data_IF_615773522856
#
_entry.id   IF_615773522856
#
_cell.length_a   1.000
_cell.length_b   1.000
_cell.length_c   1.000
_cell.angle_alpha   90.00
_cell.angle_beta   90.00
_cell.angle_gamma   90.00
#
_symmetry.space_group_name_H-M   'P 1'
#
loop_
_entity.id
_entity.type
_entity.pdbx_description
1 polymer ?
#
# COMPACT_ATOMS: atom_id res chain seq x y z
N UNK A 1 38.75 -48.39 -59.54
CA UNK A 1 39.67 -48.28 -58.17
C UNK A 1 39.32 -46.72 -57.72
N UNK A 2 38.68 -46.47 -57.14
CA UNK A 2 38.56 -45.18 -56.11
C UNK A 2 37.58 -45.66 -55.11
N UNK A 3 37.92 -46.22 -53.94
CA UNK A 3 36.81 -45.95 -52.82
C UNK A 3 36.84 -44.38 -51.89
N UNK A 4 35.66 -44.61 -51.84
CA UNK A 4 35.29 -43.02 -50.67
C UNK A 4 35.12 -43.59 -49.26
N UNK A 5 35.63 -43.25 -48.27
CA UNK A 5 35.35 -43.31 -46.99
C UNK A 5 34.82 -42.12 -46.29
N UNK A 6 33.98 -43.12 -45.60
CA UNK A 6 32.51 -42.61 -44.42
C UNK A 6 32.82 -42.34 -43.39
N UNK A 7 33.12 -41.13 -43.48
CA UNK A 7 33.80 -40.20 -41.70
C UNK A 7 32.20 -40.13 -40.74
N UNK A 8 31.95 -41.01 -40.21
CA UNK A 8 30.89 -40.80 -39.02
C UNK A 8 30.82 -39.43 -38.38
N UNK A 9 29.73 -38.45 -38.27
CA UNK A 9 29.25 -37.35 -37.95
C UNK A 9 29.09 -37.68 -36.29
N UNK A 10 29.87 -37.60 -35.22
CA UNK A 10 29.08 -37.68 -33.57
C UNK A 10 28.27 -36.21 -33.86
N UNK A 11 26.82 -36.45 -33.28
CA UNK A 11 25.82 -35.23 -32.29
C UNK A 11 25.92 -35.16 -31.60
N UNK A 12 27.43 -34.07 -31.02
CA UNK A 12 27.40 -33.60 -29.34
C UNK A 12 25.56 -33.44 -29.23
N UNK A 13 24.46 -33.70 -28.99
CA UNK A 13 23.41 -32.98 -28.16
C UNK A 13 23.92 -32.36 -26.80
N UNK A 14 24.46 -30.96 -26.96
CA UNK A 14 24.51 -30.05 -26.04
C UNK A 14 23.12 -29.95 -25.30
N UNK A 15 23.24 -30.57 -24.05
CA UNK A 15 21.78 -30.43 -23.46
C UNK A 15 21.85 -28.95 -22.22
N UNK A 16 21.86 -27.89 -23.11
CA UNK A 16 21.88 -26.42 -22.28
C UNK A 16 20.24 -26.93 -21.21
N UNK A 17 20.70 -27.64 -20.02
CA UNK A 17 19.90 -27.23 -18.89
C UNK A 17 19.97 -25.65 -18.36
N UNK A 18 19.44 -25.12 -18.84
CA UNK A 18 18.87 -23.81 -18.25
C UNK A 18 18.53 -24.46 -16.79
N UNK A 19 18.79 -24.03 -15.61
CA UNK A 19 18.85 -24.26 -14.09
C UNK A 19 17.82 -22.61 -14.24
N UNK A 20 16.94 -22.83 -13.75
CA UNK A 20 16.00 -21.65 -13.63
C UNK A 20 16.21 -21.71 -12.30
N UNK A 21 17.12 -20.58 -11.78
CA UNK A 21 17.35 -20.26 -10.70
C UNK A 21 15.86 -20.03 -10.31
N UNK A 22 15.41 -20.60 -9.82
CA UNK A 22 14.11 -20.20 -8.47
C UNK A 22 15.21 -19.31 -7.63
N UNK A 23 14.74 -17.60 -7.83
CA UNK A 23 15.54 -16.73 -6.70
C UNK A 23 15.02 -16.72 -5.49
N UNK A 24 15.83 -17.56 -4.97
CA UNK A 24 15.72 -18.08 -3.55
C UNK A 24 15.42 -17.36 -2.54
N UNK A 25 13.72 -17.49 -2.40
CA UNK A 25 13.52 -16.75 -1.46
C UNK A 25 13.96 -15.64 -0.19
N UNK A 26 14.30 -14.37 -0.03
CA UNK A 26 15.25 -13.73 0.66
C UNK A 26 15.03 -13.61 2.03
N UNK A 27 13.60 -13.20 1.64
CA UNK A 27 13.01 -12.68 2.75
C UNK A 27 11.66 -13.31 3.95
N UNK A 28 11.74 -13.97 5.33
CA UNK A 28 10.77 -14.83 5.87
C UNK A 28 10.10 -13.64 6.45
N UNK A 29 8.72 -14.20 6.13
CA UNK A 29 7.51 -12.53 6.83
C UNK A 29 7.41 -13.15 8.60
N UNK A 30 6.64 -11.84 9.09
CA UNK A 30 6.28 -12.14 10.55
C UNK A 30 5.82 -13.64 10.74
N UNK A 31 4.57 -13.92 9.90
CA UNK A 31 4.39 -15.13 9.98
C UNK A 31 5.20 -16.55 10.10
N UNK A 32 5.88 -16.21 9.45
CA UNK A 32 6.91 -17.46 9.10
C UNK A 32 7.82 -17.57 9.97
N UNK A 33 8.09 -16.42 10.97
CA UNK A 33 8.81 -16.51 11.74
C UNK A 33 8.03 -16.57 13.32
N UNK A 34 7.24 -16.52 13.49
CA UNK A 34 6.19 -16.81 14.53
C UNK A 34 6.02 -18.71 13.84
N UNK A 35 5.89 -19.29 13.24
CA UNK A 35 5.56 -20.48 12.69
C UNK A 35 6.80 -21.32 13.31
N UNK A 36 7.87 -21.04 12.91
CA UNK A 36 9.27 -21.34 12.97
C UNK A 36 9.80 -21.28 14.19
N UNK A 37 8.96 -20.55 15.15
CA UNK A 37 9.84 -20.65 16.52
C UNK A 37 8.21 -21.05 17.56
N UNK A 38 7.34 -22.08 16.86
CA UNK A 38 6.07 -22.85 17.20
C UNK A 38 4.97 -22.15 18.20
N UNK A 39 4.75 -20.74 17.62
CA UNK A 39 3.93 -20.02 18.00
C UNK A 39 4.61 -19.51 19.40
N UNK A 40 5.24 -19.39 20.04
CA UNK A 40 5.65 -18.98 21.44
C UNK A 40 4.85 -18.27 21.89
N UNK A 41 4.45 -16.96 20.88
CA UNK A 41 3.52 -15.62 21.65
C UNK A 41 2.38 -16.28 22.13
N UNK A 42 1.77 -17.24 21.50
CA UNK A 42 -0.01 -17.18 21.57
C UNK A 42 -0.28 -18.82 22.01
N UNK A 43 0.98 -19.29 22.60
CA UNK A 43 0.63 -20.58 23.41
C UNK A 43 -0.15 -20.43 24.43
N UNK A 44 -1.56 -21.16 24.61
CA UNK A 44 -2.68 -21.11 25.53
C UNK A 44 -3.18 -19.93 25.78
N UNK A 45 -3.16 -19.05 24.45
CA UNK A 45 -4.21 -17.84 24.55
C UNK A 45 -5.24 -18.11 23.35
N UNK A 46 -6.26 -17.32 23.94
CA UNK A 46 -7.34 -16.74 23.15
C UNK A 46 -6.93 -16.12 22.48
N UNK A 47 -6.89 -16.33 20.96
CA UNK A 47 -6.26 -15.17 19.66
C UNK A 47 -7.73 -14.76 18.93
N UNK A 48 -7.71 -13.28 18.51
CA UNK A 48 -8.61 -12.63 17.89
C UNK A 48 -7.11 -12.28 16.70
N UNK A 49 -7.80 -12.42 15.12
CA UNK A 49 -6.99 -12.13 14.00
C UNK A 49 -6.95 -11.34 13.24
N UNK A 50 -6.95 -10.33 13.25
CA UNK A 50 -6.96 -9.20 12.14
C UNK A 50 -6.44 -9.45 10.98
N UNK A 51 -6.72 -9.80 10.02
CA UNK A 51 -6.54 -10.54 8.53
C UNK A 51 -7.27 -10.07 6.97
N UNK A 52 -6.46 -10.50 5.99
CA UNK A 52 -7.10 -10.63 4.95
C UNK A 52 -6.66 -11.03 3.63
N UNK A 53 -6.71 -11.54 2.86
CA UNK A 53 -6.39 -12.12 2.07
C UNK A 53 -4.60 -12.44 1.51
N UNK A 54 -4.16 -11.15 1.86
CA UNK A 54 -2.77 -11.40 1.84
C UNK A 54 -2.06 -11.58 3.21
N UNK A 55 -2.75 -12.32 4.25
CA UNK A 55 -2.47 -12.75 5.24
C UNK A 55 -2.21 -14.02 4.74
N UNK A 56 -1.15 -14.16 4.31
CA UNK A 56 -0.55 -16.06 3.69
C UNK A 56 1.22 -16.22 4.13
N UNK A 57 1.33 -17.48 4.46
CA UNK A 57 2.50 -17.54 4.49
C UNK A 57 3.57 -17.75 2.90
N UNK A 58 4.72 -18.81 2.72
CA UNK A 58 5.26 -18.59 1.08
C UNK A 58 4.44 -19.00 0.36
N UNK A 59 3.67 -20.29 0.90
CA UNK A 59 3.41 -21.51 -0.03
C UNK A 59 1.96 -20.69 -0.02
N UNK A 60 1.09 -19.72 0.01
CA UNK A 60 -0.09 -19.19 -0.56
C UNK A 60 -0.69 -19.57 0.79
N UNK A 61 -0.60 -20.13 1.96
CA UNK A 61 -1.64 -20.77 2.73
C UNK A 61 -2.04 -19.51 3.96
N UNK A 62 -3.56 -19.08 4.02
CA UNK A 62 -3.93 -18.28 4.68
C UNK A 62 -3.64 -18.52 6.45
N UNK A 63 -3.15 -16.67 6.96
CA UNK A 63 -3.22 -17.04 8.60
C UNK A 63 -4.52 -18.00 9.41
N UNK A 64 -5.44 -17.33 8.43
CA UNK A 64 -6.52 -18.09 9.09
C UNK A 64 -6.38 -19.16 9.44
N UNK A 65 -6.12 -20.42 8.31
CA UNK A 65 -6.24 -21.98 8.54
C UNK A 65 -5.40 -22.16 9.37
N UNK A 66 -3.74 -21.67 8.92
CA UNK A 66 -2.88 -21.75 10.10
C UNK A 66 -3.11 -21.70 11.66
N UNK A 67 -3.52 -20.76 11.97
CA UNK A 67 -4.35 -20.08 13.18
C UNK A 67 -5.26 -21.14 13.67
N UNK A 68 -6.13 -21.61 12.78
CA UNK A 68 -7.10 -22.22 13.39
C UNK A 68 -6.76 -23.92 13.48
N UNK A 69 -5.94 -24.21 12.35
CA UNK A 69 -5.44 -25.51 12.49
C UNK A 69 -3.93 -26.37 14.10
N UNK A 70 -3.97 -25.08 14.49
CA UNK A 70 -3.04 -25.24 15.58
C UNK A 70 -3.32 -25.73 16.76
N UNK A 71 -3.10 -26.57 17.45
CA UNK A 71 -3.22 -26.81 18.76
C UNK A 71 -2.81 -26.37 19.96
N UNK A 72 -1.85 -25.49 19.83
CA UNK A 72 -1.19 -24.91 20.63
C UNK A 72 -1.96 -23.64 21.11
N UNK A 73 -3.20 -22.94 20.77
CA UNK A 73 -4.16 -22.38 20.96
C UNK A 73 -5.10 -22.03 20.35
N UNK A 74 -5.80 -21.18 20.87
CA UNK A 74 -7.20 -20.96 20.53
C UNK A 74 -7.83 -19.73 19.39
N UNK A 75 -8.13 -19.77 18.04
CA UNK A 75 -8.38 -18.96 17.22
C UNK A 75 -9.76 -18.47 17.27
N UNK A 76 -10.32 -17.36 18.07
CA UNK A 76 -11.66 -17.23 18.55
C UNK A 76 -12.23 -15.92 17.69
N UNK A 77 -12.12 -15.29 16.51
CA UNK A 77 -12.47 -14.72 15.93
C UNK A 77 -11.48 -13.76 14.88
N UNK A 78 -12.33 -13.36 14.24
CA UNK A 78 -12.05 -12.46 12.61
C UNK A 78 -12.26 -11.48 12.55
N UNK A 79 -11.34 -10.32 12.22
CA UNK A 79 -11.96 -9.26 12.04
C UNK A 79 -11.21 -8.38 10.70
N UNK A 80 -11.69 -7.95 9.76
CA UNK A 80 -11.75 -7.74 8.23
C UNK A 80 -12.04 -6.47 8.45
N UNK A 81 -10.70 -5.85 7.69
CA UNK A 81 -10.27 -4.00 7.84
C UNK A 81 -11.69 -3.94 6.25
N UNK A 82 -11.20 -2.84 5.25
CA UNK A 82 -11.70 -2.84 4.13
C UNK A 82 -11.24 -3.93 3.08
N UNK A 83 -12.62 -4.04 2.65
CA UNK A 83 -12.18 -5.64 1.71
C UNK A 83 -12.84 -6.85 2.54
N UNK A 84 -13.20 -6.85 3.71
CA UNK A 84 -13.26 -8.24 4.22
C UNK A 84 -11.83 -8.98 4.25
N UNK A 85 -12.36 -10.18 5.05
CA UNK A 85 -11.51 -11.28 5.80
C UNK A 85 -11.51 -12.12 4.43
N UNK A 86 -11.89 -12.39 3.50
CA UNK A 86 -11.73 -13.51 2.28
C UNK A 86 -11.61 -12.58 1.15
N UNK A 87 -11.87 -11.18 0.92
CA UNK A 87 -11.25 -10.51 0.00
C UNK A 87 -12.86 -10.26 -0.89
N UNK A 88 -13.95 -10.56 -0.73
CA UNK A 88 -15.17 -11.10 -1.62
C UNK A 88 -15.90 -9.25 -1.71
N UNK A 89 -15.53 -8.52 -1.14
CA UNK A 89 -16.06 -7.17 -1.49
C UNK A 89 -15.38 -5.72 -2.45
N UNK A 90 -16.13 -5.11 -2.56
CA UNK A 90 -15.28 -4.08 -3.18
C UNK A 90 -14.55 -2.93 -2.57
N UNK A 91 -14.38 -2.09 -3.66
CA UNK A 91 -13.50 -0.64 -2.35
C UNK A 91 -14.81 0.13 -1.62
N UNK A 92 -15.16 0.45 -0.90
CA UNK A 92 -16.15 1.20 -0.30
C UNK A 92 -17.36 0.43 0.23
N UNK A 93 -17.21 -0.85 0.09
CA UNK A 93 -18.35 -1.86 0.30
C UNK A 93 -18.46 -1.67 1.94
N UNK A 94 -20.06 -2.10 2.00
CA UNK A 94 -19.91 -2.05 3.60
C UNK A 94 -20.36 -3.71 3.56
N UNK A 95 -19.32 -4.37 4.27
CA UNK A 95 -19.16 -5.47 5.36
C UNK A 95 -20.07 -5.84 6.33
N UNK A 96 -21.11 -6.81 6.35
CA UNK A 96 -21.48 -7.10 7.62
C UNK A 96 -20.78 -8.24 8.39
N UNK A 97 -21.19 -8.28 9.73
CA UNK A 97 -20.20 -9.10 10.40
C UNK A 97 -21.26 -10.99 10.17
N UNK A 98 -20.33 -11.90 10.15
CA UNK A 98 -20.55 -13.41 9.56
C UNK A 98 -19.79 -14.24 9.84
N UNK A 99 -20.33 -15.42 9.80
CA UNK A 99 -19.80 -16.65 10.85
C UNK A 99 -18.73 -17.55 9.24
N UNK A 100 -17.52 -17.31 9.20
CA UNK A 100 -16.80 -17.89 8.59
C UNK A 100 -16.94 -19.52 7.72
N UNK A 101 -17.54 -19.55 6.75
CA UNK A 101 -17.91 -20.77 6.27
C UNK A 101 -16.92 -22.00 6.33
N UNK A 102 -15.55 -21.95 6.34
CA UNK A 102 -14.99 -22.88 6.39
C UNK A 102 -14.28 -23.26 8.04
N UNK A 103 -14.23 -22.32 8.73
CA UNK A 103 -13.48 -22.32 10.11
C UNK A 103 -14.68 -22.33 11.43
N UNK A 104 -15.91 -21.89 10.58
CA UNK A 104 -17.18 -21.51 11.58
C UNK A 104 -16.97 -20.80 12.67
N UNK A 105 -15.87 -20.14 12.49
CA UNK A 105 -15.17 -18.78 13.28
C UNK A 105 -16.41 -17.39 13.35
N UNK A 106 -16.75 -16.55 14.26
CA UNK A 106 -17.02 -15.50 14.06
C UNK A 106 -16.20 -14.27 13.25
N UNK A 107 -16.84 -13.71 11.83
CA UNK A 107 -16.37 -12.86 11.71
C UNK A 107 -16.47 -11.41 11.96
N UNK A 108 -16.06 -10.39 12.45
CA UNK A 108 -16.16 -8.86 12.51
C UNK A 108 -15.89 -7.65 11.42
N UNK A 109 -16.56 -7.20 10.95
CA UNK A 109 -16.17 -6.35 9.83
C UNK A 109 -15.86 -5.07 10.86
N UNK A 110 -14.54 -4.72 10.66
CA UNK A 110 -13.82 -3.31 11.35
C UNK A 110 -13.79 -2.08 10.53
N UNK A 111 -14.66 -1.95 9.32
CA UNK A 111 -14.65 -0.72 8.16
C UNK A 111 -16.66 -0.47 7.98
N UNK A 112 -16.57 0.85 7.72
CA UNK A 112 -17.54 1.75 7.32
C UNK A 112 -18.25 2.16 8.78
N UNK A 113 -19.06 1.94 9.85
CA UNK A 113 -19.64 2.73 10.99
C UNK A 113 -18.77 2.07 12.14
N UNK A 114 -18.02 0.71 11.95
CA UNK A 114 -17.07 -0.12 12.65
C UNK A 114 -16.09 0.28 12.40
N UNK A 115 -15.03 1.57 12.45
CA UNK A 115 -13.47 0.86 12.10
C UNK A 115 -12.68 0.22 13.53
N UNK A 116 -12.94 0.81 14.78
CA UNK A 116 -12.19 0.54 15.86
C UNK A 116 -12.98 -0.66 16.51
N UNK A 117 -12.30 -1.81 16.50
CA UNK A 117 -12.91 -3.17 17.47
C UNK A 117 -13.53 -2.78 18.98
N UNK A 118 -15.05 -3.30 18.95
CA UNK A 118 -15.33 -2.80 19.95
C UNK A 118 -15.31 -3.52 21.20
N UNK A 119 -15.62 -3.39 22.75
CA UNK A 119 -15.39 -4.27 23.70
C UNK A 119 -15.62 -5.40 23.56
N UNK A 120 -17.33 -5.10 23.14
CA UNK A 120 -18.24 -6.81 22.84
C UNK A 120 -17.39 -7.57 21.80
N UNK A 121 -16.69 -7.36 20.91
CA UNK A 121 -15.76 -7.83 19.69
C UNK A 121 -14.87 -8.53 20.17
N UNK A 122 -13.92 -8.16 21.65
CA UNK A 122 -12.94 -8.62 22.05
C UNK A 122 -13.22 -9.19 23.22
N UNK A 123 -14.21 -9.30 23.61
CA UNK A 123 -14.64 -10.65 25.33
C UNK A 123 -14.31 -12.17 24.91
N UNK A 124 -12.85 -12.44 25.56
CA UNK A 124 -12.74 -13.02 25.95
C UNK A 124 -11.58 -13.50 25.54
N UNK A 125 -10.99 -12.75 24.27
CA UNK A 125 -9.72 -12.68 23.47
C UNK A 125 -8.63 -12.24 24.30
N UNK A 126 -7.53 -13.25 24.38
CA UNK A 126 -6.04 -12.50 25.27
C UNK A 126 -5.54 -11.89 24.55
N UNK A 127 -5.35 -11.80 23.09
CA UNK A 127 -3.81 -11.12 22.16
C UNK A 127 -5.07 -11.20 21.16
N UNK A 128 -4.96 -10.12 20.22
CA UNK A 128 -5.05 -9.21 18.53
C UNK A 128 -3.87 -9.52 18.14
N UNK A 129 -3.71 -10.79 17.04
CA UNK A 129 -3.00 -10.38 16.01
C UNK A 129 -3.06 -9.69 14.82
N UNK A 130 -2.55 -8.97 14.26
CA UNK A 130 -2.13 -8.38 12.89
C UNK A 130 -1.64 -8.92 12.25
N UNK A 131 -1.86 -9.54 11.06
CA UNK A 131 -1.23 -9.86 9.49
C UNK A 131 -1.86 -9.53 8.54
N UNK A 132 -1.52 -8.16 8.02
CA UNK A 132 -2.02 -7.54 6.68
C UNK A 132 -0.96 -7.26 5.67
N UNK A 133 -0.82 -6.95 4.58
CA UNK A 133 0.08 -6.62 3.79
C UNK A 133 -0.27 -5.34 3.40
N UNK A 134 0.19 -4.46 3.80
CA UNK A 134 0.20 -2.48 3.54
C UNK A 134 1.14 -2.47 1.93
N UNK A 135 0.88 -1.22 1.26
CA UNK A 135 1.35 -0.76 0.56
C UNK A 135 2.81 0.53 0.63
N UNK A 136 2.48 0.82 2.04
CA UNK A 136 3.34 2.30 2.11
C UNK A 136 3.09 3.62 2.01
N UNK A 137 2.13 3.53 1.99
CA UNK A 137 1.07 5.23 1.83
C UNK A 137 -0.16 5.42 2.82
N UNK A 138 0.22 6.48 2.94
CA UNK A 138 -0.73 6.81 4.21
C UNK A 138 -2.19 6.73 4.52
N UNK A 139 -2.59 6.82 2.84
CA UNK A 139 -4.18 7.14 2.66
C UNK A 139 -4.83 5.44 2.13
N UNK A 140 -3.44 4.41 2.85
CA UNK A 140 -3.78 2.90 2.33
C UNK A 140 -4.48 2.53 3.83
N UNK A 141 -6.02 2.39 3.99
CA UNK A 141 -6.31 2.79 5.36
C UNK A 141 -6.03 0.85 6.62
N UNK A 142 -5.41 0.31 5.49
CA UNK A 142 -5.08 -0.96 7.18
C UNK A 142 -4.04 -0.74 8.11
N UNK A 143 -3.10 0.48 7.59
CA UNK A 143 -2.38 1.46 9.10
C UNK A 143 -3.28 1.82 10.01
N UNK A 144 -4.42 2.41 9.69
CA UNK A 144 -5.57 3.11 9.92
C UNK A 144 -6.40 2.33 11.02
N UNK A 145 -6.46 1.05 10.28
CA UNK A 145 -7.41 -0.49 10.77
C UNK A 145 -6.04 -0.44 12.25
N UNK A 146 -4.80 -0.52 11.96
CA UNK A 146 -3.52 -1.39 12.81
C UNK A 146 -3.88 -0.75 14.10
N UNK A 147 -3.46 1.01 13.80
CA UNK A 147 -3.81 1.95 15.05
C UNK A 147 -4.72 1.91 15.92
N UNK A 148 -5.93 1.94 15.17
CA UNK A 148 -7.62 2.02 16.10
C UNK A 148 -7.55 0.31 16.90
N UNK A 149 -7.20 -0.16 16.11
CA UNK A 149 -6.92 -2.03 16.73
C UNK A 149 -6.20 -1.97 18.10
N UNK A 150 -4.77 -1.43 17.57
CA UNK A 150 -4.15 -1.14 18.94
C UNK A 150 -4.67 -0.29 20.04
N UNK A 151 -5.10 0.68 19.93
CA UNK A 151 -5.72 1.34 20.91
C UNK A 151 -6.82 0.57 21.68
N UNK A 152 -7.60 -0.23 20.73
CA UNK A 152 -9.14 -0.89 21.47
C UNK A 152 -8.21 -2.19 22.29
N UNK A 153 -7.48 -2.04 22.08
CA UNK A 153 -6.55 -3.67 23.06
C UNK A 153 -6.09 -3.09 24.11
N UNK A 154 -5.48 -1.77 23.88
CA UNK A 154 -4.44 -0.81 24.98
C UNK A 154 -5.96 -0.64 25.78
N UNK A 155 -6.77 -0.36 25.58
CA UNK A 155 -8.13 -0.23 26.24
C UNK A 155 -8.51 -1.01 27.38
N UNK A 156 -8.18 -2.05 26.65
CA UNK A 156 -9.37 -3.57 27.16
C UNK A 156 -8.10 -4.49 28.01
N UNK A 157 -6.92 -3.72 28.11
CA UNK A 157 -5.75 -4.62 28.65
C UNK A 157 -5.78 -5.92 27.76
N UNK A 158 -5.52 -6.40 26.35
CA UNK A 158 -5.23 -7.31 25.71
C UNK A 158 -3.88 -6.65 24.46
N UNK A 159 -3.25 -7.80 24.91
CA UNK A 159 -1.92 -8.39 24.35
C UNK A 159 -2.31 -7.57 22.51
N UNK A 160 -0.98 -6.91 22.06
CA UNK A 160 -1.34 -6.97 20.43
C UNK A 160 -0.11 -7.19 19.86
N UNK A 161 -0.29 -7.94 18.81
CA UNK A 161 1.00 -8.68 18.47
C UNK A 161 1.19 -8.34 16.56
N UNK A 162 2.35 -7.83 15.96
CA UNK A 162 2.42 -7.44 14.74
C UNK A 162 2.99 -8.84 14.43
N UNK A 163 2.59 -9.37 13.00
CA UNK A 163 3.57 -10.00 12.29
C UNK A 163 3.71 -9.09 11.05
N UNK A 164 4.88 -8.74 11.23
CA UNK A 164 5.66 -7.75 10.02
C UNK A 164 5.94 -8.20 9.24
N UNK A 165 5.86 -7.86 8.05
CA UNK A 165 5.51 -7.56 6.71
C UNK A 165 5.97 -6.19 5.76
N UNK A 166 6.70 -6.69 4.70
CA UNK A 166 8.16 -5.60 3.96
C UNK A 166 6.82 -4.26 3.74
N UNK A 167 7.45 -2.93 3.84
CA UNK A 167 7.05 -2.25 2.70
C UNK A 167 7.11 -2.60 1.57
N UNK A 168 5.74 -2.22 0.60
CA UNK A 168 6.40 -2.54 -0.54
C UNK A 168 7.39 -1.62 -1.60
N UNK A 169 7.70 0.01 -1.21
CA UNK A 169 8.02 1.04 -1.56
C UNK A 169 9.85 0.74 -0.77
N UNK A 170 9.98 0.10 -0.32
CA UNK A 170 11.08 0.06 0.64
C UNK A 170 11.13 0.65 1.95
N UNK A 171 12.35 0.43 2.74
CA UNK A 171 11.80 1.29 3.82
C UNK A 171 13.19 2.74 3.62
N UNK A 172 13.63 3.20 2.87
CA UNK A 172 14.31 4.32 2.22
C UNK A 172 13.31 5.49 1.78
N UNK A 173 12.40 5.07 0.77
CA UNK A 173 11.76 6.42 0.38
C UNK A 173 10.64 7.28 0.92
N UNK A 174 10.83 8.24 1.89
CA UNK A 174 9.65 8.95 2.36
C UNK A 174 9.67 10.38 1.42
N UNK A 175 8.39 10.66 1.55
CA UNK A 175 7.57 11.64 0.63
C UNK A 175 6.22 12.52 1.06
N UNK A 176 6.02 13.47 1.26
CA UNK A 176 4.95 13.94 1.86
C UNK A 176 4.83 14.75 3.18
N UNK A 177 4.05 16.04 3.39
CA UNK A 177 3.83 16.27 4.52
C UNK A 177 3.17 15.59 5.88
N UNK A 178 3.38 15.59 7.01
CA UNK A 178 2.46 15.11 7.97
C UNK A 178 1.40 15.51 8.44
N UNK A 179 0.81 14.73 8.11
CA UNK A 179 -1.04 15.14 8.86
C UNK A 179 -1.23 16.05 10.33
N UNK A 180 -1.82 17.00 9.89
CA UNK A 180 -2.05 17.87 10.60
C UNK A 180 -3.52 17.84 10.93
N UNK A 181 -3.88 18.31 12.51
CA UNK A 181 -4.92 17.76 13.54
C UNK A 181 -6.03 17.80 12.60
N UNK A 182 -6.04 19.01 12.28
CA UNK A 182 -7.66 19.41 11.50
C UNK A 182 -7.99 17.97 10.36
N UNK A 183 -6.78 17.85 9.92
CA UNK A 183 -7.18 16.75 8.56
C UNK A 183 -6.89 15.32 9.38
N UNK A 184 -6.86 14.92 10.63
CA UNK A 184 -7.22 13.37 10.93
C UNK A 184 -8.19 13.01 10.80
N UNK A 185 -7.92 11.65 9.80
CA UNK A 185 -9.02 11.10 9.63
C UNK A 185 -8.79 9.08 9.33
N UNK A 186 -9.95 8.70 8.66
CA UNK A 186 -9.41 7.34 8.37
C UNK A 186 -8.27 6.89 7.38
N UNK A 187 -7.86 8.31 6.58
CA UNK A 187 -7.33 8.17 5.34
C UNK A 187 -6.19 8.93 5.38
N UNK A 188 -5.54 9.01 6.73
CA UNK A 188 -4.93 9.83 7.27
C UNK A 188 -4.36 9.98 8.92
N UNK A 189 -4.54 8.63 9.68
CA UNK A 189 -5.09 8.83 10.30
C UNK A 189 -3.81 9.64 11.68
N UNK A 190 -2.82 9.48 11.20
CA UNK A 190 -1.37 9.59 12.78
C UNK A 190 -0.63 10.58 11.27
N UNK A 191 -0.31 10.78 12.06
CA UNK A 191 0.81 12.61 11.81
C UNK A 191 2.63 12.07 11.09
N UNK A 192 2.07 11.02 9.99
CA UNK A 192 3.19 10.70 9.08
C UNK A 192 3.47 10.88 7.93
N UNK A 193 4.07 11.07 7.11
CA UNK A 193 4.29 11.48 5.95
C UNK A 193 3.38 10.39 4.79
N UNK A 194 3.29 11.39 3.84
CA UNK A 194 2.25 10.40 2.62
C UNK A 194 3.01 8.99 2.60
N UNK A 195 4.12 9.29 1.74
CA UNK A 195 5.29 7.68 1.75
C UNK A 195 6.01 7.67 3.06
N UNK A 196 5.65 6.78 3.78
CA UNK A 196 6.33 7.26 5.25
C UNK A 196 7.49 6.04 5.45
N UNK A 197 7.77 5.13 4.61
CA UNK A 197 8.84 4.37 4.61
C UNK A 197 9.15 3.47 5.79
N UNK A 198 8.35 3.02 6.65
CA UNK A 198 8.30 2.04 7.96
C UNK A 198 7.53 0.80 7.33
N UNK A 199 8.03 -0.37 7.89
CA UNK A 199 6.97 -1.46 7.93
C UNK A 199 6.12 -1.08 8.68
N UNK A 200 4.79 -2.29 8.73
CA UNK A 200 3.75 -1.84 9.75
C UNK A 200 4.48 -1.71 11.15
N UNK A 201 5.35 -2.98 11.47
CA UNK A 201 5.71 -3.07 12.49
C UNK A 201 6.54 -2.52 13.57
N UNK A 202 7.31 -1.71 12.41
CA UNK A 202 8.21 -0.10 12.49
C UNK A 202 7.14 1.04 13.13
N UNK A 203 5.56 1.25 12.14
CA UNK A 203 5.16 2.29 12.32
C UNK A 203 4.45 1.82 13.93
N UNK A 204 3.67 0.62 14.12
CA UNK A 204 3.40 0.51 15.05
C UNK A 204 4.26 0.38 16.26
N UNK A 205 5.63 0.31 16.53
CA UNK A 205 6.08 0.58 17.77
C UNK A 205 6.79 1.92 17.69
N UNK A 206 6.71 2.72 16.74
CA UNK A 206 6.39 4.48 16.16
C UNK A 206 4.93 5.07 17.22
N UNK A 207 3.90 4.42 16.93
CA UNK A 207 2.98 4.82 17.53
C UNK A 207 2.77 4.70 18.72
N UNK A 208 3.26 3.34 19.05
CA UNK A 208 3.24 3.19 20.33
C UNK A 208 3.92 3.91 21.74
N UNK A 209 4.78 4.44 21.30
CA UNK A 209 6.18 4.93 21.65
C UNK A 209 6.44 6.04 22.06
N UNK A 210 5.31 6.83 21.20
CA UNK A 210 5.36 8.66 21.01
C UNK A 210 4.22 8.75 21.08
N UNK A 211 3.16 7.70 21.72
CA UNK A 211 1.82 8.38 22.54
C UNK A 211 0.91 8.83 21.58
N UNK A 212 1.31 8.28 20.42
CA UNK A 212 -0.06 8.71 18.94
C UNK A 212 -1.10 8.22 18.92
N UNK A 213 -1.52 7.13 19.87
CA UNK A 213 -3.04 6.66 20.59
C UNK A 213 -4.30 7.43 20.85
N UNK A 214 -5.10 7.25 20.59
CA UNK A 214 -5.89 8.60 21.21
C UNK A 214 -5.62 8.54 23.10
N UNK A 215 -5.94 9.11 23.38
CA UNK A 215 -5.50 9.51 24.70
C UNK A 215 -4.26 9.50 24.85
N UNK A 216 -3.39 9.06 24.31
CA UNK A 216 -2.13 8.60 25.17
C UNK A 216 -1.82 7.39 25.57
N UNK A 217 -2.81 6.31 25.08
CA UNK A 217 -2.92 5.17 25.26
C UNK A 217 -1.70 4.17 24.78
N UNK A 218 -0.80 3.07 25.89
CA UNK A 218 0.30 2.30 25.90
C UNK A 218 -0.37 1.12 25.31
N UNK A 219 -0.34 0.49 24.57
CA UNK A 219 -0.61 -0.92 24.10
C UNK A 219 0.52 -1.73 24.89
N UNK A 220 0.33 -3.22 24.84
CA UNK A 220 0.70 -4.17 25.17
C UNK A 220 1.87 -4.70 23.67
N UNK A 221 2.52 -4.04 23.41
CA UNK A 221 2.91 -4.41 21.77
C UNK A 221 4.00 -5.39 21.55
N UNK A 222 3.73 -6.29 21.00
CA UNK A 222 4.18 -7.71 21.15
C UNK A 222 5.31 -7.64 18.61
N UNK A 223 6.38 -7.25 18.35
CA UNK A 223 6.55 -7.24 17.10
C UNK A 223 7.12 -8.43 16.69
N UNK A 224 6.67 -9.11 15.96
CA UNK A 224 6.96 -10.43 14.90
C UNK A 224 8.16 -9.71 14.14
N UNK A 225 9.31 -9.37 14.23
CA UNK A 225 10.11 -9.24 13.13
C UNK A 225 10.37 -10.06 11.88
N UNK A 226 10.82 -9.59 10.64
CA UNK A 226 10.98 -10.47 9.43
C UNK A 226 12.42 -10.67 9.47
N UNK A 227 12.70 -11.70 9.01
CA UNK A 227 14.53 -12.33 8.46
C UNK A 227 14.11 -11.85 7.19
N UNK A 228 15.81 -11.06 7.02
CA UNK A 228 16.57 -11.07 5.63
C UNK A 228 15.81 -9.70 4.81
N UNK A 229 14.60 -9.18 5.51
CA UNK A 229 14.04 -7.95 5.13
C UNK A 229 14.85 -6.43 4.92
N UNK A 230 15.68 -5.97 4.15
CA UNK A 230 16.16 -4.63 3.79
C UNK A 230 15.53 -3.23 3.40
N UNK A 231 15.76 -2.03 4.39
CA UNK A 231 15.21 -0.99 3.52
C UNK A 231 15.63 -0.74 2.10
N UNK A 232 16.46 -1.45 1.83
CA UNK A 232 16.51 -0.93 -0.19
C UNK A 232 15.73 -2.23 -0.71
N UNK A 233 14.72 -3.22 -0.12
CA UNK A 233 14.19 -4.01 -0.51
C UNK A 233 12.93 -3.30 -1.04
N UNK A 234 12.40 -3.22 -2.56
CA UNK A 234 10.90 -3.35 -3.08
C UNK A 234 10.65 -4.28 -2.58
N UNK A 235 9.36 -4.33 -3.26
CA UNK A 235 8.39 -6.11 -2.31
C UNK A 235 9.50 -7.47 -3.81
N UNK A 236 9.26 -6.48 -5.33
CA UNK A 236 9.86 -7.71 -5.88
C UNK A 236 11.32 -8.37 -5.57
N UNK A 237 11.88 -7.52 -4.66
CA UNK A 237 13.16 -7.80 -4.61
C UNK A 237 13.31 -8.79 -3.19
N UNK A 238 11.70 -9.16 -2.65
CA UNK A 238 11.79 -10.29 -1.13
C UNK A 238 12.07 -11.38 -1.74
N UNK A 239 11.07 -11.65 -3.37
CA UNK A 239 11.06 -13.18 -3.56
C UNK A 239 9.53 -13.61 -3.11
N UNK A 240 8.68 -13.05 -2.49
CA UNK A 240 7.63 -13.39 -1.98
C UNK A 240 6.40 -13.22 -3.26
N UNK A 241 5.27 -14.11 -2.53
CA UNK A 241 4.32 -13.90 -3.67
C UNK A 241 3.58 -12.72 -3.25
N UNK A 242 2.76 -12.12 -4.37
CA UNK A 242 1.98 -10.55 -4.55
C UNK A 242 0.30 -11.30 -4.27
N UNK A 243 -0.24 -10.95 -3.03
CA UNK A 243 -1.65 -11.25 -3.58
C UNK A 243 -1.68 -9.75 -3.17
N UNK A 244 -3.06 -9.46 -4.04
CA UNK A 244 -3.57 -7.75 -4.41
C UNK A 244 -3.92 -7.59 -3.39
N UNK A 245 -3.38 -6.75 -2.69
CA UNK A 245 -3.73 -5.39 -1.57
C UNK A 245 -5.01 -5.12 -1.63
N UNK A 246 -5.85 -4.53 -2.47
CA UNK A 246 -6.94 -4.28 -2.97
C UNK A 246 -7.33 -4.89 -4.60
N UNK A 247 -8.74 -4.20 -4.99
CA UNK A 247 -8.66 -4.45 -6.50
C UNK A 247 -7.76 -3.56 -7.44
N UNK A 248 -7.79 -2.54 -6.99
CA UNK A 248 -6.68 -1.81 -7.63
C UNK A 248 -5.56 -1.41 -7.48
N UNK A 249 -5.02 -2.87 -6.53
CA UNK A 249 -3.40 -3.02 -6.38
C UNK A 249 -3.24 -4.44 -7.07
N UNK A 250 -3.17 -4.53 -8.18
CA UNK A 250 -3.12 -6.13 -8.50
C UNK A 250 -1.79 -6.95 -8.50
N UNK A 251 -0.63 -5.84 -8.60
CA UNK A 251 0.73 -6.66 -8.85
C UNK A 251 1.30 -5.88 -7.86
N UNK A 252 2.87 -6.11 -7.50
CA UNK A 252 3.85 -6.17 -6.79
C UNK A 252 4.54 -4.78 -7.23
N UNK A 253 4.26 -4.62 -8.47
CA UNK A 253 4.75 -2.77 -8.24
C UNK A 253 3.62 -1.99 -8.63
N UNK A 254 2.24 -2.10 -8.29
CA UNK A 254 0.86 -1.52 -8.37
C UNK A 254 1.18 -0.27 -6.80
N UNK A 255 1.76 -0.82 -6.08
CA UNK A 255 2.11 0.04 -5.08
C UNK A 255 3.12 1.67 -5.27
N UNK A 256 3.68 1.18 -6.10
CA UNK A 256 5.10 2.35 -6.67
C UNK A 256 4.11 3.56 -7.63
N UNK A 257 3.02 3.52 -7.87
CA UNK A 257 2.29 3.99 -8.66
C UNK A 257 0.97 4.97 -8.47
N UNK A 258 0.52 3.61 -7.13
CA UNK A 258 -0.61 4.57 -6.12
C UNK A 258 0.06 5.81 -5.31
N UNK A 259 1.17 6.06 -4.73
CA UNK A 259 1.30 7.48 -4.28
C UNK A 259 1.27 8.27 -5.89
N UNK A 260 1.75 8.20 -7.02
CA UNK A 260 2.08 8.60 -8.38
C UNK A 260 0.40 9.53 -8.69
N UNK A 261 -0.32 9.25 -8.37
CA UNK A 261 -1.99 9.39 -9.04
C UNK A 261 -2.88 9.54 -7.89
N UNK A 262 -2.90 8.40 -6.73
CA UNK A 262 -3.51 8.43 -5.86
C UNK A 262 -4.48 10.13 -5.31
N UNK A 263 -4.21 10.65 -4.73
CA UNK A 263 -3.99 12.02 -4.26
C UNK A 263 -4.95 12.75 -5.56
N UNK A 264 -4.84 13.17 -6.86
CA UNK A 264 -5.32 13.45 -7.59
C UNK A 264 -6.72 12.25 -8.22
N UNK A 265 -6.61 11.05 -8.15
CA UNK A 265 -7.57 10.27 -7.87
C UNK A 265 -9.15 10.34 -6.83
N UNK A 266 -8.62 11.29 -5.76
CA UNK A 266 -9.61 11.66 -5.34
C UNK A 266 -10.82 12.51 -5.70
N UNK A 267 -10.10 13.18 -6.59
CA UNK A 267 -11.09 14.64 -7.59
C UNK A 267 -11.86 13.93 -8.54
N UNK A 268 -11.87 13.01 -9.16
CA UNK A 268 -13.07 12.30 -9.77
C UNK A 268 -12.42 13.07 -11.50
N UNK A 269 -12.26 13.81 -11.37
CA UNK A 269 -11.50 14.79 -12.80
C UNK A 269 -11.26 14.56 -13.78
N UNK A 270 -10.15 13.57 -14.11
CA UNK A 270 -9.35 12.41 -14.77
C UNK A 270 -9.37 11.41 -14.51
N UNK A 271 -9.30 10.55 -15.57
CA UNK A 271 -8.78 8.59 -15.12
C UNK A 271 -7.77 8.76 -14.61
N UNK A 272 -7.32 8.40 -13.75
CA UNK A 272 -5.81 7.49 -13.15
C UNK A 272 -5.42 6.11 -13.92
N UNK A 273 -6.42 5.44 -14.46
CA UNK A 273 -5.91 4.17 -14.83
C UNK A 273 -7.44 3.42 -14.10
N UNK A 274 -7.52 3.87 -13.20
CA UNK A 274 -8.74 2.85 -12.11
C UNK A 274 -9.96 2.95 -13.12
N UNK A 275 -10.57 1.92 -13.67
CA UNK A 275 -11.84 1.87 -14.61
C UNK A 275 -11.25 1.18 -15.89
N UNK A 276 -9.79 0.78 -15.81
CA UNK A 276 -9.21 0.20 -17.14
C UNK A 276 -7.53 -0.80 -16.28
N UNK A 277 -7.48 -1.32 -17.11
CA UNK A 277 -6.25 -1.83 -17.08
C UNK A 277 -4.84 -2.04 -16.46
N UNK A 278 -4.96 -0.33 -16.52
CA UNK A 278 -3.53 0.55 -15.39
C UNK A 278 -4.07 1.00 -14.37
N UNK A 279 -4.28 0.75 -13.23
CA UNK A 279 -4.67 1.26 -12.32
C UNK A 279 -3.11 2.24 -11.79
N UNK A 280 -3.49 3.61 -11.71
CA UNK A 280 -2.70 4.49 -10.93
C UNK A 280 -1.17 4.83 -11.87
N UNK A 281 -1.24 4.18 -12.84
CA UNK A 281 -0.30 4.60 -13.93
C UNK A 281 -0.82 5.08 -15.13
N UNK A 282 -1.86 5.70 -15.22
CA UNK A 282 -2.37 6.61 -16.10
C UNK A 282 -3.00 8.04 -15.85
N UNK A 283 -2.94 8.74 -16.69
CA UNK A 283 -3.58 10.23 -16.37
C UNK A 283 -3.98 10.58 -17.59
N UNK A 284 -5.80 10.73 -17.86
CA UNK A 284 -6.14 10.56 -18.95
C UNK A 284 -7.56 11.44 -19.39
N UNK A 285 -8.12 11.94 -19.95
CA UNK A 285 -9.31 13.31 -20.10
C UNK A 285 -9.84 13.34 -21.52
N UNK A 286 -10.94 13.25 -21.97
CA UNK A 286 -11.71 13.74 -23.44
C UNK A 286 -11.16 14.58 -23.65
N UNK A 287 -10.95 15.84 -22.94
CA UNK A 287 -9.85 16.95 -23.21
C UNK A 287 -8.63 16.96 -23.86
N UNK A 288 -8.02 16.12 -23.37
CA UNK A 288 -6.43 16.15 -23.20
C UNK A 288 -6.21 15.74 -24.84
N UNK A 289 -4.87 16.40 -25.87
CA UNK A 289 -4.40 15.91 -26.12
C UNK A 289 -2.69 15.09 -25.98
N UNK A 290 -3.12 13.82 -25.90
CA UNK A 290 -2.05 13.12 -25.70
C UNK A 290 -0.46 13.21 -25.61
N UNK A 291 -0.31 13.76 -27.58
CA UNK A 291 1.11 13.95 -27.69
C UNK A 291 1.46 15.31 -27.00
N UNK A 292 0.72 16.22 -26.96
CA UNK A 292 1.07 17.79 -26.41
C UNK A 292 1.24 17.70 -25.11
N UNK A 293 0.46 17.05 -24.03
CA UNK A 293 0.92 16.44 -22.77
C UNK A 293 2.23 15.70 -22.60
N UNK A 294 2.21 14.47 -23.04
CA UNK A 294 3.40 13.79 -22.97
C UNK A 294 4.96 14.66 -22.93
N UNK A 295 4.49 15.50 -24.53
CA UNK A 295 5.87 16.63 -24.80
C UNK A 295 5.99 17.53 -23.65
N UNK A 296 5.05 18.31 -23.44
CA UNK A 296 5.00 19.00 -21.70
C UNK A 296 5.77 18.80 -20.76
N UNK A 297 5.40 16.95 -20.16
CA UNK A 297 5.66 16.37 -19.08
C UNK A 297 7.19 15.93 -19.03
N UNK A 298 7.39 15.66 -20.49
CA UNK A 298 8.30 14.87 -20.88
C UNK A 298 9.68 15.94 -21.02
N UNK A 299 9.67 17.11 -21.07
CA UNK A 299 10.12 18.10 -21.08
C UNK A 299 10.98 19.14 -19.63
N UNK A 300 9.49 18.46 -18.72
CA UNK A 300 10.28 18.64 -17.21
C UNK A 300 11.67 17.99 -17.18
N UNK A 301 12.17 17.06 -17.81
CA UNK A 301 13.44 16.19 -17.30
C UNK A 301 13.32 15.52 -16.15
N UNK A 302 12.18 14.89 -15.39
CA UNK A 302 11.63 14.82 -14.25
C UNK A 302 12.63 13.25 -13.83
N UNK A 303 13.48 13.55 -12.97
CA UNK A 303 13.99 12.12 -12.43
C UNK A 303 13.72 10.75 -12.16
N UNK A 304 13.61 9.65 -13.18
CA UNK A 304 13.15 8.56 -12.57
C UNK A 304 12.26 8.29 -13.54
N UNK A 305 11.55 8.88 -14.17
CA UNK A 305 10.43 8.73 -14.79
C UNK A 305 10.42 9.22 -15.99
N UNK A 306 9.16 8.67 -17.13
CA UNK A 306 9.31 9.36 -18.50
C UNK A 306 7.64 8.84 -18.66
N UNK A 307 7.49 9.38 -19.85
CA UNK A 307 5.80 9.73 -20.07
C UNK A 307 5.63 9.10 -21.85
N UNK A 308 4.28 8.29 -22.08
CA UNK A 308 3.85 7.72 -22.84
C UNK A 308 2.63 8.12 -23.52
N UNK A 309 2.33 8.54 -24.90
CA UNK A 309 0.82 8.65 -25.59
C UNK A 309 0.41 7.79 -25.27
N UNK A 310 -0.88 7.81 -24.56
CA UNK A 310 -2.07 6.90 -24.27
C UNK A 310 -3.50 7.15 -24.93
N UNK A 311 -4.25 6.41 -25.86
CA UNK A 311 -5.55 6.37 -25.56
C UNK A 311 -6.43 4.89 -25.35
N UNK A 312 -7.71 5.37 -24.94
CA UNK A 312 -8.23 4.03 -23.79
C UNK A 312 -9.86 4.31 -23.87
N UNK A 313 -9.97 3.30 -23.30
CA UNK A 313 -11.82 3.39 -23.45
C UNK A 313 -11.99 2.99 -21.84
N UNK A 314 -12.36 3.48 -20.25
CA UNK A 314 -12.42 3.20 -19.02
C UNK A 314 -13.81 1.93 -19.16
N UNK A 315 -13.52 0.73 -18.84
CA UNK A 315 -14.83 -0.03 -18.69
C UNK A 315 -15.66 0.52 -17.44
N UNK A 316 -15.19 0.72 -16.48
CA UNK A 316 -15.78 1.54 -15.52
C UNK A 316 -15.31 2.91 -14.31
N UNK A 317 -15.91 3.55 -13.67
CA UNK A 317 -15.44 4.59 -13.39
C UNK A 317 -15.36 6.01 -13.81
N UNK A 318 -14.23 6.76 -13.50
CA UNK A 318 -14.33 7.87 -14.42
C UNK A 318 -13.77 7.94 -15.76
N UNK A 319 -14.75 8.27 -16.69
CA UNK A 319 -14.60 8.27 -18.31
C UNK A 319 -15.13 6.58 -18.99
N UNK A 320 -16.03 6.61 -18.08
CA UNK A 320 -16.13 5.31 -18.37
C UNK A 320 -17.75 5.18 -19.69
N UNK A 321 -16.45 4.30 -20.71
CA UNK A 321 -17.49 4.22 -22.28
C UNK A 321 -17.49 5.65 -23.57
N UNK A 322 -16.13 6.38 -22.42
CA UNK A 322 -15.56 7.77 -23.87
C UNK A 322 -14.19 6.98 -23.86
N UNK A 323 -13.47 7.59 -25.13
CA UNK A 323 -12.29 7.18 -25.20
C UNK A 323 -11.72 9.15 -24.64
N UNK A 324 -10.83 8.15 -23.91
CA UNK A 324 -9.72 9.23 -23.09
C UNK A 324 -8.44 9.16 -23.49
N UNK A 325 -7.82 10.26 -23.79
CA UNK A 325 -6.45 10.99 -24.42
C UNK A 325 -5.78 10.84 -23.07
N UNK A 326 -4.53 11.47 -23.33
CA UNK A 326 -3.36 11.34 -21.87
C UNK A 326 -2.09 10.26 -21.86
N UNK A 327 -1.91 10.59 -20.86
CA UNK A 327 -0.58 9.60 -20.56
C UNK A 327 -0.45 8.48 -19.86
N UNK A 328 0.87 7.54 -19.99
CA UNK A 328 1.17 6.19 -19.23
C UNK A 328 2.32 6.98 -18.47
N UNK A 329 2.60 7.02 -17.36
CA UNK A 329 4.03 7.08 -17.04
C UNK A 329 4.80 5.50 -16.47
N UNK A 330 5.87 5.63 -17.27
CA UNK A 330 6.99 4.95 -16.47
C UNK A 330 7.87 4.88 -15.60
N UNK A 331 7.65 4.21 -14.89
CA UNK A 331 9.01 4.30 -13.40
C UNK A 331 10.06 3.83 -14.45
N UNK A 332 10.84 4.87 -14.72
CA UNK A 332 12.43 4.30 -15.42
C UNK A 332 13.87 3.66 -14.30
N UNK A 333 13.33 4.94 -13.14
CA UNK A 333 14.85 4.50 -11.72
C UNK A 333 13.93 4.96 -10.67
N UNK A 334 13.19 3.97 -10.24
CA UNK A 334 12.53 4.08 -8.70
C UNK A 334 13.35 4.56 -7.80
N UNK A 335 14.26 4.55 -7.47
CA UNK A 335 15.08 5.58 -6.28
C UNK A 335 15.25 6.84 -6.65
N UNK A 336 15.65 7.58 -8.24
CA UNK A 336 15.47 8.57 -8.25
C UNK A 336 13.99 9.26 -7.77
N UNK A 337 13.03 8.26 -8.72
CA UNK A 337 11.82 9.30 -8.80
C UNK A 337 11.28 9.70 -7.68
N UNK A 338 10.59 11.05 -7.78
CA UNK A 338 9.87 12.15 -6.41
C UNK A 338 8.17 10.84 -7.04
N UNK A 339 7.62 9.93 -6.21
CA UNK A 339 6.75 9.22 -7.00
C UNK A 339 5.51 10.22 -6.59
N UNK A 340 5.02 10.96 -5.69
CA UNK A 340 4.09 11.72 -5.13
C UNK A 340 3.76 12.82 -5.59
N UNK A 341 4.92 13.63 -5.98
CA UNK A 341 4.62 14.75 -6.71
C UNK A 341 4.57 14.81 -8.09
N UNK A 342 4.67 13.75 -8.74
CA UNK A 342 4.16 13.82 -10.41
C UNK A 342 2.99 13.88 -10.21
N UNK A 343 2.02 13.64 -9.79
CA UNK A 343 0.36 14.14 -9.92
C UNK A 343 0.61 15.75 -10.82
N UNK A 344 1.17 16.33 -9.06
CA UNK A 344 1.07 18.03 -9.04
C UNK A 344 1.70 18.35 -10.43
N UNK A 345 2.86 17.92 -11.07
CA UNK A 345 3.33 17.87 -12.17
C UNK A 345 2.31 18.12 -13.18
N UNK A 346 1.27 16.76 -13.11
CA UNK A 346 0.66 16.33 -14.48
C UNK A 346 -0.60 17.85 -14.30
N UNK A 347 -0.89 18.10 -13.48
CA UNK A 347 -1.79 18.92 -13.07
C UNK A 347 -1.59 20.42 -13.93
N UNK A 348 -0.17 20.52 -12.80
CA UNK A 348 0.59 21.89 -13.43
C UNK A 348 0.60 21.88 -15.45
N UNK A 349 0.95 20.84 -16.20
CA UNK A 349 1.35 20.64 -17.43
C UNK A 349 -0.12 20.84 -17.70
N UNK A 350 -1.12 19.84 -17.27
CA UNK A 350 -2.66 20.62 -17.88
C UNK A 350 -3.13 22.04 -17.56
N UNK A 351 -3.41 22.83 -16.51
CA UNK A 351 -3.68 24.08 -16.60
C UNK A 351 -2.39 25.01 -17.21
N UNK A 352 -1.50 24.75 -18.06
CA UNK A 352 -0.93 25.00 -18.80
C UNK A 352 -1.18 25.01 -20.20
N UNK A 353 -1.52 23.85 -20.34
CA UNK A 353 -2.33 23.26 -21.83
C UNK A 353 -3.22 23.65 -21.90
N UNK A 354 -4.36 23.61 -21.13
CA UNK A 354 -6.09 24.08 -21.36
C UNK A 354 -5.95 24.51 -20.03
N UNK A 355 -5.97 26.38 -20.06
CA UNK A 355 -6.24 26.81 -19.01
C UNK A 355 -7.70 27.02 -18.31
N UNK A 356 -8.62 26.47 -19.29
CA UNK A 356 -9.92 26.67 -18.99
C UNK A 356 -10.57 25.15 -18.29
N UNK A 357 -9.70 24.38 -18.16
CA UNK A 357 -9.68 22.72 -17.71
C UNK A 357 -8.98 22.79 -15.92
N UNK A 358 -9.39 23.54 -15.38
CA UNK A 358 -8.93 24.23 -13.44
C UNK A 358 -9.57 22.53 -13.32
N UNK A 359 -8.63 21.73 -12.99
CA UNK A 359 -9.30 20.32 -12.01
C UNK A 359 -9.58 21.04 -10.72
N UNK A 360 -9.61 21.47 -9.86
CA UNK A 360 -10.31 22.21 -8.57
C UNK A 360 -11.51 22.43 -9.06
N UNK A 361 -11.63 23.13 -10.06
CA UNK A 361 -12.79 23.65 -9.86
C UNK A 361 -14.03 23.22 -10.80
N UNK A 362 -13.13 21.46 -11.75
CA UNK A 362 -14.14 20.85 -12.56
C UNK A 362 -14.44 19.78 -11.28
N UNK A 363 -13.81 19.32 -10.54
CA UNK A 363 -14.40 18.35 -9.42
C UNK A 363 -15.43 18.98 -8.87
N UNK A 364 -16.48 17.77 -8.22
CA UNK A 364 -17.40 18.00 -6.95
C UNK A 364 -16.48 19.15 -5.82
N UNK A 365 -17.45 19.92 -5.29
CA UNK A 365 -16.88 21.12 -4.32
C UNK A 365 -16.64 19.82 -3.00
N UNK A 366 -17.46 18.71 -2.89
CA UNK A 366 -17.24 17.92 -2.04
C UNK A 366 -15.95 17.12 -2.22
N UNK A 367 -15.37 16.73 -3.08
CA UNK A 367 -14.29 15.52 -3.16
C UNK A 367 -12.59 16.71 -2.78
N UNK A 368 -12.82 18.08 -2.58
CA UNK A 368 -11.36 19.02 -2.24
C UNK A 368 -11.53 18.64 -0.32
N UNK A 369 -12.10 18.22 0.50
CA UNK A 369 -12.01 18.07 1.42
C UNK A 369 -11.09 16.36 1.54
N UNK A 370 -11.99 15.78 0.64
CA UNK A 370 -11.12 14.00 0.84
C UNK A 370 -9.65 14.64 0.20
N UNK A 371 -9.32 15.47 -0.79
CA UNK A 371 -8.10 15.48 -1.24
C UNK A 371 -6.83 16.50 -0.34
N UNK A 372 -7.58 17.05 0.09
CA UNK A 372 -7.13 17.92 1.93
C UNK A 372 -6.47 16.64 2.94
N UNK A 373 -7.94 15.85 3.44
CA UNK A 373 -7.42 15.52 3.96
C UNK A 373 -6.21 13.99 3.67
N UNK A 374 -6.23 13.76 2.35
CA UNK A 374 -5.58 12.74 2.01
C UNK A 374 -3.88 13.49 1.99
N UNK A 375 -4.07 14.24 1.50
CA UNK A 375 -3.23 15.23 1.67
C UNK A 375 -2.20 15.82 3.30
N UNK A 376 -3.08 15.40 4.11
CA UNK A 376 -3.12 15.90 5.57
C UNK A 376 -3.18 17.36 6.06
N UNK A 377 -3.44 17.81 5.23
CA UNK A 377 -2.97 19.78 5.31
C UNK A 377 -4.07 19.92 3.67
N UNK A 378 -4.88 20.76 4.16
CA UNK A 378 -5.03 22.21 2.77
C UNK A 378 -4.36 22.90 2.04
N UNK A 379 -3.04 23.38 3.11
CA UNK A 379 -1.82 24.41 2.33
C UNK A 379 -1.25 24.08 1.24
N UNK A 380 -1.54 22.74 0.64
CA UNK A 380 -0.84 22.13 -0.59
C UNK A 380 -1.88 22.43 -1.62
N UNK A 381 -2.85 21.85 -1.47
CA UNK A 381 -4.05 22.58 -2.90
C UNK A 381 -4.09 24.57 -2.77
N UNK A 382 -4.45 25.03 -1.15
CA UNK A 382 -4.35 26.23 -1.19
C UNK A 382 -3.21 26.74 -2.70
N UNK A 383 -1.78 26.47 -2.08
CA UNK A 383 -0.71 27.21 -2.34
C UNK A 383 -0.74 26.89 -3.82
N UNK A 384 -0.54 25.44 -3.66
CA UNK A 384 -0.74 25.09 -5.18
C UNK A 384 -1.37 25.79 -6.31
N UNK A 385 -3.01 25.85 -6.07
CA UNK A 385 -3.64 26.39 -6.55
C UNK A 385 -3.40 28.44 -7.21
N UNK A 386 -2.52 28.71 -6.44
CA UNK A 386 -2.47 30.09 -6.59
C UNK A 386 -1.74 30.59 -7.92
N UNK A 387 -0.43 29.54 -8.49
CA UNK A 387 -0.24 30.07 -9.41
C UNK A 387 0.00 28.36 -10.33
N UNK A 388 -0.37 27.35 -10.24
CA UNK A 388 -0.16 25.74 -10.40
C UNK A 388 1.46 25.55 -10.47
N UNK A 389 2.08 25.78 -10.31
CA UNK A 389 3.49 25.51 -10.26
C UNK A 389 3.80 24.61 -8.97
N UNK A 390 4.57 23.70 -9.26
CA UNK A 390 5.35 21.92 -8.16
C UNK A 390 5.99 23.26 -7.25
N UNK A 391 6.56 24.19 -8.10
CA UNK A 391 8.04 25.12 -7.58
C UNK A 391 7.53 25.64 -6.18
N UNK A 392 6.19 25.35 -6.07
CA UNK A 392 5.50 26.64 -4.84
C UNK A 392 5.00 25.24 -3.55
N UNK A 393 5.34 24.36 -3.88
CA UNK A 393 4.63 23.26 -2.58
C UNK A 393 5.84 22.47 -2.27
N UNK A 394 6.76 22.17 -3.86
CA UNK A 394 8.34 21.42 -3.57
C UNK A 394 8.58 21.23 -1.90
N UNK A 395 8.90 22.32 -1.54
CA UNK A 395 9.59 22.92 -0.41
C UNK A 395 8.60 22.22 0.63
N UNK A 396 7.25 22.80 0.73
CA UNK A 396 6.33 22.67 1.95
C UNK A 396 6.00 20.59 2.03
N UNK A 397 6.09 19.96 0.66
CA UNK A 397 5.87 18.84 1.05
C UNK A 397 6.71 18.39 1.34
N UNK A 398 8.25 18.40 1.59
CA UNK A 398 9.42 17.72 1.73
C UNK A 398 9.92 18.00 2.50
N UNK A 399 9.72 19.38 3.15
CA UNK A 399 10.65 19.98 4.22
C UNK A 399 10.60 19.24 6.08
N UNK A 400 9.40 18.38 6.51
CA UNK A 400 9.47 17.74 7.56
C UNK A 400 10.18 16.28 7.04
N UNK A 401 10.48 15.61 5.97
CA UNK A 401 11.26 14.53 5.92
C UNK A 401 12.62 14.22 6.78
N UNK A 402 13.20 15.17 6.12
CA UNK A 402 14.78 14.87 7.60
C UNK A 402 14.15 14.52 8.91
N UNK A 403 13.22 15.29 9.54
CA UNK A 403 12.96 15.61 10.77
C UNK A 403 12.20 14.05 11.22
N UNK A 404 11.26 13.61 10.98
CA UNK A 404 10.42 12.50 10.45
C UNK A 404 11.41 11.41 10.45
N UNK A 405 12.23 11.08 9.36
CA UNK A 405 13.44 10.14 9.11
C UNK A 405 14.65 10.27 10.67
N UNK A 406 14.96 11.65 11.09
CA UNK A 406 15.71 11.18 12.02
C UNK A 406 14.87 10.54 13.40
N UNK A 407 13.88 11.16 13.50
CA UNK A 407 12.83 10.82 14.60
C UNK A 407 12.62 9.07 14.75
N UNK A 408 12.36 8.32 13.53
CA UNK A 408 12.02 7.08 13.25
C UNK A 408 13.05 5.59 13.55
N UNK A 409 14.34 6.78 13.50
CA UNK A 409 15.30 5.85 13.32
C UNK A 409 15.75 4.82 14.75
N UNK A 410 15.16 5.12 15.74
CA UNK A 410 14.80 4.38 16.86
C UNK A 410 13.88 3.12 17.14
N UNK A 411 12.98 3.27 16.04
CA UNK A 411 11.72 2.94 15.59
C UNK A 411 12.16 0.90 14.91
N UNK A 412 13.25 1.71 13.68
CA UNK A 412 13.88 0.64 12.85
C UNK A 412 13.96 -0.67 13.16
N UNK A 413 13.30 -1.88 12.94
CA UNK A 413 13.71 -3.13 12.83
C UNK A 413 14.77 -3.57 12.26
N UNK A 414 14.69 -2.69 11.08
CA UNK A 414 15.73 -3.34 9.89
C UNK A 414 16.82 -2.63 9.28
N UNK A 415 17.85 -2.61 8.37
CA UNK A 415 18.93 -2.41 8.20
C UNK A 415 18.87 -1.86 6.62
#
# INVERSE_FOLDING_TARGET
MKTFHHVPIFLLLAFCCQIHQADAQKVKTGLEVLQKNNFFLLKGKKVGLITNPTGIDRNLQSTVDIFHNCPDFELMALFGPEHGVRGDYGAGDYVENYTDPHTGLPVYSIYGKTRKPTREMLQGIDVLVYDIQDIGSRSYTYISTLGLAMEAAAENNIQFVVLDRPNPLGGIKMEGLLTQPEFVSFVSQFPIPYVHGLTVGELALYLNSEGLLSEGVVCDLAVVAMKGWKRKMTFNKTGLPWVLTSPHIPHEFSPWFYPVSGILGELYVMSIGVGYTLPFQLFAAEWVEAEKLTAALNGLTLPGVSFRPVHFTPYYSTGKGTILHGVQLHITDFEKANLSLVQFYVIQECYKLYPDKNLFDMCNPSRLGMFDKVCGSDIIRKTFTQNFQVADIETLWMQEIPAFREKVKRYMLYK
#
